data_IF_859162534177
#
_entry.id   IF_859162534177
#
_cell.length_a   1.000
_cell.length_b   1.000
_cell.length_c   1.000
_cell.angle_alpha   90.00
_cell.angle_beta   90.00
_cell.angle_gamma   90.00
#
_symmetry.space_group_name_H-M   'P 1'
#
loop_
_entity.id
_entity.type
_entity.pdbx_description
1 polymer ?
#
# COMPACT_ATOMS: atom_id res chain seq x y z
N UNK A 1 17.05 -18.36 11.05
CA UNK A 1 16.05 -17.70 9.65
C UNK A 1 14.55 -18.02 10.52
N UNK A 2 13.65 -16.41 10.70
CA UNK A 2 12.65 -16.58 11.60
C UNK A 2 11.92 -17.18 10.52
N UNK A 3 11.00 -17.75 10.05
CA UNK A 3 10.20 -18.57 8.79
C UNK A 3 9.17 -17.71 9.75
N UNK A 4 8.77 -16.80 8.70
CA UNK A 4 7.28 -16.40 8.90
C UNK A 4 6.40 -17.09 7.56
N UNK A 5 5.54 -17.41 8.66
CA UNK A 5 4.07 -18.40 7.80
C UNK A 5 3.56 -17.25 6.95
N UNK A 6 3.41 -17.77 5.81
CA UNK A 6 3.11 -17.03 4.49
C UNK A 6 1.63 -16.22 5.28
N UNK A 7 2.03 -14.45 4.59
CA UNK A 7 0.00 -14.45 4.99
C UNK A 7 -0.54 -15.24 4.06
N UNK A 8 -1.76 -15.63 4.81
CA UNK A 8 -2.86 -16.55 4.11
C UNK A 8 -4.06 -15.26 3.94
N UNK A 9 -3.47 -14.68 2.25
CA UNK A 9 -4.30 -14.13 1.46
C UNK A 9 -5.19 -14.90 1.22
N UNK A 10 -6.87 -14.56 2.38
CA UNK A 10 -7.83 -15.34 2.02
C UNK A 10 -8.78 -15.03 0.39
N UNK A 11 -8.46 -15.64 -0.18
CA UNK A 11 -9.11 -15.37 -1.53
C UNK A 11 -10.54 -15.57 -1.81
N UNK A 12 -11.24 -14.74 -1.12
CA UNK A 12 -12.69 -14.28 -1.71
C UNK A 12 -12.22 -12.47 -2.05
N UNK A 13 -11.44 -12.49 -2.90
CA UNK A 13 -11.52 -11.15 -3.46
C UNK A 13 -12.98 -10.85 -4.35
N UNK A 14 -13.58 -10.23 -3.59
CA UNK A 14 -14.96 -9.81 -3.91
C UNK A 14 -14.77 -8.50 -4.97
N UNK A 15 -15.06 -8.65 -6.41
CA UNK A 15 -14.59 -7.52 -7.49
C UNK A 15 -15.34 -5.93 -6.99
N UNK A 16 -14.33 -5.43 -5.51
CA UNK A 16 -14.51 -4.11 -5.02
C UNK A 16 -14.03 -3.42 -6.13
N UNK A 17 -15.37 -2.32 -6.22
CA UNK A 17 -14.99 -1.15 -7.38
C UNK A 17 -13.23 -0.23 -6.70
N UNK A 18 -12.62 -0.14 -7.49
CA UNK A 18 -11.02 0.14 -7.04
C UNK A 18 -11.03 1.73 -7.55
N UNK A 19 -10.79 2.58 -6.75
CA UNK A 19 -10.25 3.80 -6.65
C UNK A 19 -8.51 4.01 -7.39
N UNK A 20 -8.39 5.16 -8.07
CA UNK A 20 -7.53 5.46 -8.55
C UNK A 20 -6.73 5.88 -7.76
N UNK A 21 -5.51 6.18 -8.29
CA UNK A 21 -4.15 7.26 -7.64
C UNK A 21 -4.82 8.86 -7.47
N UNK A 22 -5.73 9.12 -8.47
CA UNK A 22 -6.29 10.55 -7.86
C UNK A 22 -7.69 10.41 -6.77
N UNK A 23 -8.39 9.55 -6.81
CA UNK A 23 -9.62 9.29 -5.59
C UNK A 23 -8.34 9.01 -4.11
N UNK A 24 -7.92 8.24 -4.53
CA UNK A 24 -6.79 7.84 -3.00
C UNK A 24 -6.49 9.30 -2.26
N UNK A 25 -5.94 9.94 -3.61
CA UNK A 25 -4.88 11.39 -2.65
C UNK A 25 -5.85 12.51 -2.86
N UNK A 26 -6.92 12.58 -3.48
CA UNK A 26 -8.20 13.33 -2.68
C UNK A 26 -8.74 13.42 -1.71
N UNK A 27 -9.06 12.36 -1.05
CA UNK A 27 -9.56 11.60 0.48
C UNK A 27 -8.38 12.23 0.66
N UNK A 28 -7.50 11.68 0.98
CA UNK A 28 -6.78 12.24 1.81
C UNK A 28 -5.98 13.35 2.45
N UNK A 29 -6.12 14.49 0.71
CA UNK A 29 -5.98 15.58 0.50
C UNK A 29 -7.10 16.18 1.64
N UNK A 30 -8.23 15.61 1.49
CA UNK A 30 -9.66 16.39 2.36
C UNK A 30 -9.61 15.73 3.95
N UNK A 31 -8.64 15.10 4.28
CA UNK A 31 -8.11 14.75 5.47
C UNK A 31 -6.96 15.40 6.18
N UNK A 32 -6.80 16.28 5.31
CA UNK A 32 -5.50 17.14 5.69
C UNK A 32 -4.03 17.11 5.16
N UNK A 33 -3.87 15.82 4.44
CA UNK A 33 -2.50 15.09 4.51
C UNK A 33 -1.98 15.77 2.48
N UNK A 34 -1.04 16.14 2.76
CA UNK A 34 -0.28 16.84 1.55
C UNK A 34 0.58 16.03 0.86
N UNK A 35 0.63 14.96 0.46
CA UNK A 35 1.33 14.20 0.39
C UNK A 35 2.08 14.69 -1.34
N UNK A 36 3.40 14.28 -2.00
CA UNK A 36 3.61 14.92 -2.97
C UNK A 36 5.35 13.82 -3.28
N UNK A 37 5.70 13.96 -4.51
CA UNK A 37 6.88 13.06 -4.95
C UNK A 37 6.48 11.50 -4.78
N UNK A 38 7.68 10.96 -3.99
CA UNK A 38 7.76 9.38 -4.32
C UNK A 38 6.82 9.26 -2.80
N UNK A 39 6.07 10.10 -2.28
CA UNK A 39 5.15 9.44 -1.28
C UNK A 39 3.82 9.86 -1.59
N UNK A 40 3.76 9.62 -2.69
CA UNK A 40 2.58 10.36 -3.73
C UNK A 40 2.21 8.91 -4.82
N UNK A 41 2.80 7.17 -4.10
CA UNK A 41 3.24 6.47 -5.13
C UNK A 41 2.01 5.60 -5.15
N UNK A 42 0.75 5.54 -4.56
CA UNK A 42 -0.14 4.47 -4.90
C UNK A 42 -1.16 4.71 -5.91
N UNK A 43 -1.26 3.57 -6.93
CA UNK A 43 -1.62 3.28 -7.88
C UNK A 43 -2.99 3.21 -8.20
N UNK A 44 -3.60 1.98 -7.03
CA UNK A 44 -5.21 1.99 -6.95
C UNK A 44 -4.85 1.40 -5.60
N UNK A 45 -6.27 1.27 -5.05
CA UNK A 45 -6.74 0.45 -4.03
C UNK A 45 -8.46 -0.08 -4.15
N UNK A 46 -8.97 -0.67 -3.52
CA UNK A 46 -10.14 -1.26 -3.64
C UNK A 46 -11.03 -0.48 -2.77
N UNK A 47 -12.07 -0.16 -2.29
CA UNK A 47 -13.48 0.72 -1.88
C UNK A 47 -12.85 0.43 -0.28
N UNK A 48 -12.27 -0.14 0.12
CA UNK A 48 -12.11 -0.86 1.46
C UNK A 48 -10.69 -0.43 1.96
N UNK A 49 -9.84 -0.04 0.77
CA UNK A 49 -7.95 -0.31 1.41
C UNK A 49 -8.33 -1.02 1.64
N UNK A 50 -8.14 -2.38 1.13
CA UNK A 50 -8.35 -4.11 2.04
C UNK A 50 -6.44 -4.38 1.42
N UNK A 51 -7.02 -3.80 -0.21
CA UNK A 51 -5.82 -4.32 -0.75
C UNK A 51 -5.56 -2.91 -1.63
N UNK A 52 -3.96 -2.93 -2.12
CA UNK A 52 -3.60 -1.71 -2.41
C UNK A 52 -2.43 -2.14 -3.58
N UNK A 53 -2.14 -1.03 -4.72
CA UNK A 53 -1.20 -1.56 -5.93
C UNK A 53 0.08 -0.08 -5.21
N UNK A 54 0.57 -0.47 -4.86
CA UNK A 54 2.30 0.96 -4.50
C UNK A 54 3.06 0.97 -6.24
N UNK A 55 3.62 2.26 -6.08
CA UNK A 55 4.72 1.98 -7.38
C UNK A 55 5.97 1.99 -6.83
N UNK A 56 6.77 1.00 -6.76
CA UNK A 56 8.37 0.85 -6.42
C UNK A 56 9.38 1.93 -6.91
N UNK A 57 10.12 2.63 -6.17
CA UNK A 57 11.20 3.44 -6.11
C UNK A 57 12.20 3.40 -5.71
N UNK A 58 12.83 2.00 -5.27
CA UNK A 58 14.14 2.00 -4.80
C UNK A 58 14.02 2.49 -3.44
N UNK A 59 12.98 2.65 -2.97
CA UNK A 59 13.01 3.56 -1.60
C UNK A 59 11.93 3.14 -0.78
N UNK A 60 12.75 2.27 0.26
CA UNK A 60 11.89 2.16 1.02
C UNK A 60 11.14 2.46 1.90
N UNK A 61 11.05 4.01 2.53
CA UNK A 61 11.06 4.80 3.23
C UNK A 61 9.38 5.05 2.86
N UNK A 62 9.57 6.03 1.72
CA UNK A 62 8.64 6.17 0.92
C UNK A 62 7.52 4.90 0.19
N UNK A 63 7.73 3.83 0.30
CA UNK A 63 7.27 2.50 0.08
C UNK A 63 6.53 2.45 1.30
N UNK A 64 6.52 2.16 2.55
CA UNK A 64 6.62 1.65 3.56
C UNK A 64 5.54 2.81 4.21
N UNK A 65 5.69 4.48 3.92
CA UNK A 65 4.80 5.29 4.02
C UNK A 65 3.54 5.44 2.89
N UNK A 66 3.69 5.07 1.57
CA UNK A 66 2.46 4.51 1.26
C UNK A 66 1.43 3.50 1.52
N UNK A 67 2.29 1.97 2.11
CA UNK A 67 1.40 1.18 3.28
C UNK A 67 1.00 1.85 4.27
N UNK A 68 1.35 2.52 5.17
CA UNK A 68 0.72 3.59 6.11
C UNK A 68 -0.30 4.33 5.57
N UNK A 69 -0.30 4.86 4.48
CA UNK A 69 -1.61 5.81 3.46
C UNK A 69 -2.66 4.68 3.94
N UNK A 70 -2.35 3.79 3.59
CA UNK A 70 -3.46 2.84 2.92
C UNK A 70 -4.45 2.15 4.40
N UNK A 71 -3.35 2.15 5.31
CA UNK A 71 -3.99 1.80 6.50
C UNK A 71 -4.64 2.66 7.06
N UNK A 72 -4.14 4.42 6.96
CA UNK A 72 -5.10 5.66 6.92
C UNK A 72 -6.39 5.62 6.42
N UNK A 73 -6.36 5.00 5.27
CA UNK A 73 -7.58 5.34 4.10
C UNK A 73 -8.83 4.60 4.89
N UNK A 74 -8.53 3.29 5.88
CA UNK A 74 -9.51 1.99 6.26
C UNK A 74 -10.48 3.08 7.32
N UNK A 75 -9.43 4.22 7.96
CA UNK A 75 -10.13 5.13 8.87
C UNK A 75 -11.65 5.50 8.38
N UNK A 76 -12.49 4.93 9.22
CA UNK A 76 -14.08 5.92 9.02
C UNK A 76 -14.35 7.20 8.75
N UNK A 77 -13.17 7.76 9.94
CA UNK A 77 -13.24 9.02 10.16
C UNK A 77 -12.38 9.51 9.35
N UNK A 78 -12.70 11.30 8.89
CA UNK A 78 -12.03 12.26 8.03
C UNK A 78 -10.78 12.66 9.10
N UNK A 79 -10.48 12.87 10.41
CA UNK A 79 -9.39 12.60 11.02
C UNK A 79 -8.08 12.92 10.03
N UNK A 80 -7.45 14.16 10.69
CA UNK A 80 -5.98 13.38 10.56
C UNK A 80 -5.26 12.79 11.48
N UNK A 81 -4.99 11.62 11.02
CA UNK A 81 -3.84 10.75 11.85
C UNK A 81 -2.62 10.48 11.58
N UNK A 82 -1.78 10.48 12.88
CA UNK A 82 -0.18 9.49 12.38
C UNK A 82 -0.43 8.45 13.76
N UNK A 83 0.41 7.47 12.75
CA UNK A 83 0.74 6.48 13.25
C UNK A 83 1.42 6.18 14.31
N UNK A 84 1.04 5.87 15.61
CA UNK A 84 1.84 5.88 16.80
C UNK A 84 2.95 4.89 17.54
N UNK A 85 2.18 3.61 16.90
CA UNK A 85 2.89 2.45 17.36
C UNK A 85 2.55 1.44 16.22
N UNK A 86 3.74 0.78 16.41
CA UNK A 86 3.49 -0.65 15.22
C UNK A 86 4.00 -1.91 15.98
N UNK A 87 3.08 -2.67 16.01
CA UNK A 87 3.21 -3.46 17.08
C UNK A 87 4.55 -4.94 16.60
N UNK A 88 4.62 -5.24 15.50
CA UNK A 88 5.16 -6.16 14.48
C UNK A 88 5.51 -5.60 12.89
N UNK A 89 6.84 -5.47 12.46
CA UNK A 89 7.61 -5.34 11.43
C UNK A 89 7.87 -5.98 10.72
N UNK A 90 7.78 -6.85 9.81
CA UNK A 90 8.87 -8.27 9.02
C UNK A 90 8.75 -7.79 7.38
N UNK A 91 10.21 -7.54 7.57
CA UNK A 91 10.25 -7.30 5.61
C UNK A 91 11.12 -8.24 4.83
N UNK A 92 10.51 -9.10 4.30
CA UNK A 92 11.15 -10.13 3.57
C UNK A 92 11.81 -9.25 1.97
N UNK A 93 13.11 -8.55 2.53
CA UNK A 93 13.45 -8.16 0.80
C UNK A 93 13.44 -9.39 -0.27
N UNK A 94 14.59 -10.51 0.04
CA UNK A 94 14.41 -11.33 -1.06
C UNK A 94 13.36 -11.67 -1.64
N UNK A 95 12.07 -12.24 -1.01
CA UNK A 95 10.81 -12.37 -1.37
C UNK A 95 10.41 -10.89 -2.41
N UNK A 96 10.18 -9.78 -1.41
CA UNK A 96 9.88 -8.58 -2.48
C UNK A 96 10.37 -8.02 -3.84
N UNK A 97 12.42 -8.35 -3.92
CA UNK A 97 12.96 -8.63 -5.22
C UNK A 97 12.58 -9.49 -6.03
N UNK A 98 12.35 -10.38 -5.74
CA UNK A 98 11.78 -11.44 -6.33
C UNK A 98 10.52 -11.36 -7.11
N UNK A 99 9.53 -10.78 -6.30
CA UNK A 99 8.18 -10.42 -6.99
C UNK A 99 8.50 -9.03 -7.80
N UNK A 100 9.15 -8.19 -7.51
CA UNK A 100 9.31 -7.38 -8.12
C UNK A 100 10.04 -7.51 -9.42
N UNK A 101 10.68 -8.90 -10.02
CA UNK A 101 11.05 -9.17 -11.47
C UNK A 101 10.03 -10.48 -11.82
N UNK A 102 9.18 -10.67 -11.17
CA UNK A 102 8.26 -11.81 -11.17
C UNK A 102 6.93 -11.13 -12.20
N UNK A 103 6.96 -9.79 -12.14
CA UNK A 103 5.51 -8.93 -12.68
C UNK A 103 5.69 -9.02 -14.74
N UNK A 104 4.96 -9.29 -14.99
CA UNK A 104 4.68 -8.68 -16.53
C UNK A 104 5.28 -7.34 -16.63
N UNK A 105 5.82 -7.02 -17.85
CA UNK A 105 6.55 -5.69 -18.36
C UNK A 105 5.46 -4.14 -17.87
N UNK A 106 4.24 -4.55 -18.39
CA UNK A 106 3.08 -3.66 -18.22
C UNK A 106 2.89 -3.25 -16.12
N UNK A 107 3.46 -4.18 -15.42
CA UNK A 107 3.25 -4.39 -14.10
C UNK A 107 4.59 -3.93 -13.27
N UNK A 108 5.41 -3.96 -14.37
CA UNK A 108 7.26 -4.26 -13.34
C UNK A 108 6.87 -2.72 -12.53
N UNK A 109 7.21 -2.89 -11.56
CA UNK A 109 7.49 -2.34 -10.17
C UNK A 109 5.75 -1.87 -9.61
N UNK A 110 4.73 -2.10 -9.86
CA UNK A 110 3.74 -1.77 -8.90
C UNK A 110 3.16 -3.39 -8.82
N UNK A 111 3.71 -3.16 -7.12
CA UNK A 111 3.25 -4.27 -6.55
C UNK A 111 2.35 -4.14 -5.61
N UNK A 112 1.68 -5.46 -5.17
CA UNK A 112 0.56 -5.66 -5.09
C UNK A 112 0.86 -5.80 -3.42
N UNK A 113 0.11 -5.22 -2.22
CA UNK A 113 -0.23 -5.33 -0.98
C UNK A 113 -1.05 -4.95 0.10
N UNK A 114 -1.27 -5.73 1.23
CA UNK A 114 -2.10 -5.63 2.18
C UNK A 114 -1.49 -4.67 3.50
#
# INVERSE_FOLDING_TARGET
>A
MIDLKPIEISQEIQELPRLTSRDIYKELRLRGYHYKGLFKSMISTDNLAATGKIAWHNNWVAFMDNMLQLQILQEDTRGLFVPTSIRKLAINVKKHVQDLFSLPEEEKGKLLYI
#
